data_IF_007599818813
#
_entry.id   IF_007599818813
#
_cell.length_a   1.000
_cell.length_b   1.000
_cell.length_c   1.000
_cell.angle_alpha   90.00
_cell.angle_beta   90.00
_cell.angle_gamma   90.00
#
_symmetry.space_group_name_H-M   'P 1'
#
loop_
_entity.id
_entity.type
_entity.pdbx_description
1 polymer ?
#
# COMPACT_ATOMS: atom_id res chain seq x y z
N UNK A 1 -20.79 -11.90 12.69
CA UNK A 1 -21.72 -11.87 11.20
C UNK A 1 -22.07 -13.27 10.97
N UNK A 2 -23.28 -14.02 11.02
CA UNK A 2 -23.18 -15.36 10.55
C UNK A 2 -22.18 -15.61 9.48
N UNK A 3 -21.92 -14.74 8.52
CA UNK A 3 -21.28 -14.78 7.15
C UNK A 3 -20.21 -14.03 7.46
N UNK A 4 -19.09 -13.85 7.55
CA UNK A 4 -18.15 -12.48 6.74
C UNK A 4 -17.80 -13.03 5.55
N UNK A 5 -17.62 -11.17 5.47
CA UNK A 5 -17.82 -10.94 4.06
C UNK A 5 -15.81 -10.32 3.94
N UNK A 6 -15.35 -10.51 2.99
CA UNK A 6 -14.05 -10.10 2.65
C UNK A 6 -13.89 -8.62 1.44
N UNK A 7 -13.55 -7.93 1.97
CA UNK A 7 -13.71 -6.40 1.01
C UNK A 7 -11.98 -6.00 0.36
N UNK A 8 -11.72 -5.54 -0.59
CA UNK A 8 -10.62 -5.65 -1.41
C UNK A 8 -10.36 -3.80 -1.72
N UNK A 9 -11.44 -3.45 -1.37
CA UNK A 9 -11.30 -2.05 -1.69
C UNK A 9 -12.11 -0.76 -0.19
N UNK A 10 -12.10 -1.59 0.88
CA UNK A 10 -12.35 -0.99 2.02
C UNK A 10 -11.07 -0.23 3.10
N UNK A 11 -10.87 1.02 3.78
CA UNK A 11 -9.57 0.89 4.16
C UNK A 11 -10.05 1.80 5.46
N UNK A 12 -9.22 2.65 6.05
CA UNK A 12 -9.72 3.11 7.59
C UNK A 12 -10.06 4.24 7.33
N UNK A 13 -9.52 4.65 6.25
CA UNK A 13 -10.27 6.67 6.00
C UNK A 13 -12.03 6.07 5.43
N UNK A 14 -12.36 5.32 4.75
CA UNK A 14 -13.58 4.77 4.69
C UNK A 14 -14.46 4.77 6.00
N UNK A 15 -13.69 3.74 6.76
CA UNK A 15 -14.39 3.36 8.35
C UNK A 15 -14.69 4.75 9.16
N UNK A 16 -13.60 5.29 8.96
CA UNK A 16 -13.90 7.05 9.90
C UNK A 16 -15.03 7.37 9.80
N UNK A 17 -15.72 7.16 8.17
CA UNK A 17 -16.65 8.22 8.01
C UNK A 17 -17.95 7.13 8.25
N UNK A 18 -18.23 6.41 9.05
CA UNK A 18 -19.14 5.51 8.95
C UNK A 18 -19.66 4.93 10.75
N UNK A 19 -20.43 3.81 11.21
CA UNK A 19 -20.48 2.90 12.45
C UNK A 19 -19.90 1.99 11.76
N UNK A 20 -18.94 1.74 12.31
CA UNK A 20 -18.35 0.58 12.37
C UNK A 20 -18.69 -0.70 13.13
N UNK A 21 -19.52 -0.87 13.94
CA UNK A 21 -20.03 -1.74 14.81
C UNK A 21 -20.44 -3.39 14.12
N UNK A 22 -21.56 -2.53 13.28
CA UNK A 22 -21.79 -3.18 12.26
C UNK A 22 -21.25 -4.32 11.38
N UNK A 23 -19.83 -3.90 11.09
CA UNK A 23 -18.84 -4.36 10.31
C UNK A 23 -17.91 -4.79 11.00
N UNK A 24 -18.31 -5.32 12.78
CA UNK A 24 -17.37 -5.77 12.80
C UNK A 24 -16.65 -7.40 12.53
N UNK A 25 -15.86 -7.80 12.83
CA UNK A 25 -15.63 -9.05 11.97
C UNK A 25 -15.55 -9.28 10.47
N UNK A 26 -15.90 -8.42 9.82
CA UNK A 26 -15.78 -8.70 8.54
C UNK A 26 -14.03 -8.65 8.24
N UNK A 27 -13.68 -8.99 7.18
CA UNK A 27 -12.23 -8.95 6.65
C UNK A 27 -11.98 -7.71 5.66
N UNK A 28 -10.70 -7.41 5.50
CA UNK A 28 -10.40 -6.59 4.12
C UNK A 28 -8.91 -7.03 4.17
N UNK A 29 -8.40 -7.04 2.69
CA UNK A 29 -7.06 -7.92 2.16
C UNK A 29 -6.35 -6.50 1.43
N UNK A 30 -4.96 -6.10 2.06
CA UNK A 30 -4.09 -5.02 1.87
C UNK A 30 -2.45 -5.12 1.84
N UNK A 31 -2.23 -4.18 1.37
CA UNK A 31 -0.58 -4.64 1.48
C UNK A 31 -0.47 -3.63 2.84
N UNK A 32 -1.17 -2.72 3.21
CA UNK A 32 -0.73 -2.12 4.26
C UNK A 32 -1.86 -2.13 5.69
N UNK A 33 -2.07 -2.15 6.89
CA UNK A 33 -2.91 -1.24 7.71
C UNK A 33 -2.38 -0.59 8.47
N UNK A 34 -3.41 1.10 8.67
CA UNK A 34 -2.21 1.64 9.77
C UNK A 34 -1.63 1.08 11.31
N UNK A 35 -2.55 0.28 11.61
CA UNK A 35 -2.19 -0.44 12.91
C UNK A 35 -1.32 -1.48 12.95
N UNK A 36 -0.41 -1.29 11.80
CA UNK A 36 1.03 -2.49 12.26
C UNK A 36 2.02 -1.70 12.93
N UNK A 37 2.67 -2.33 13.61
CA UNK A 37 3.44 -1.94 14.66
C UNK A 37 4.91 -2.03 14.60
N UNK A 38 5.09 -0.91 14.39
CA UNK A 38 6.93 -0.42 14.05
C UNK A 38 7.12 0.69 13.59
N UNK A 39 8.52 1.18 13.81
CA UNK A 39 9.22 2.67 13.87
C UNK A 39 8.91 3.08 12.48
N UNK A 40 8.75 2.84 11.59
CA UNK A 40 8.55 3.54 10.47
C UNK A 40 6.76 4.17 10.21
N UNK A 41 6.41 2.83 10.83
CA UNK A 41 4.67 3.26 10.37
C UNK A 41 4.70 4.39 11.38
N UNK A 42 4.88 4.28 12.49
CA UNK A 42 4.61 5.24 13.74
C UNK A 42 5.09 6.30 13.08
N UNK A 43 6.29 6.84 12.47
CA UNK A 43 6.21 7.92 12.15
C UNK A 43 5.39 8.70 10.90
N UNK A 44 5.24 7.88 10.12
CA UNK A 44 4.38 8.27 9.59
C UNK A 44 3.07 8.25 9.43
N UNK A 45 2.67 7.63 10.53
CA UNK A 45 1.59 8.01 10.95
C UNK A 45 1.30 9.22 11.74
N UNK A 46 2.15 9.71 12.77
CA UNK A 46 2.66 11.17 13.54
C UNK A 46 2.32 12.04 12.26
N UNK A 47 3.41 12.15 11.12
CA UNK A 47 3.61 12.96 10.28
C UNK A 47 2.43 13.20 9.77
N UNK A 48 1.55 12.87 9.24
CA UNK A 48 0.33 12.70 8.47
C UNK A 48 -0.44 13.62 9.42
N UNK A 49 -0.91 13.00 10.88
CA UNK A 49 -2.23 13.90 11.93
C UNK A 49 -1.57 14.80 12.00
N UNK A 50 0.22 15.10 12.18
CA UNK A 50 0.64 16.52 12.48
C UNK A 50 -0.03 17.39 11.39
N UNK A 51 0.52 16.90 9.98
CA UNK A 51 0.17 17.80 8.82
C UNK A 51 -1.09 18.23 8.67
N UNK A 52 -2.19 17.06 8.79
CA UNK A 52 -3.41 17.50 9.01
C UNK A 52 -4.02 18.64 9.93
N UNK A 53 -3.35 18.53 11.28
CA UNK A 53 -3.97 19.39 12.37
C UNK A 53 -2.79 20.81 11.57
N UNK A 54 -1.92 20.87 11.17
CA UNK A 54 -1.10 22.51 10.98
C UNK A 54 -1.84 22.87 10.06
N UNK A 55 -2.67 22.02 8.79
CA UNK A 55 -3.21 22.38 7.60
C UNK A 55 -4.98 22.63 7.98
N UNK A 56 -5.22 22.11 9.61
CA UNK A 56 -6.80 22.47 9.12
C UNK A 56 -7.55 21.38 8.69
N UNK A 57 -6.90 20.27 8.27
CA UNK A 57 -8.31 19.64 7.31
C UNK A 57 -9.12 19.30 7.89
N UNK A 58 -9.86 19.12 7.08
CA UNK A 58 -11.22 18.45 7.59
C UNK A 58 -11.49 17.34 8.25
N UNK A 59 -11.21 17.13 9.23
CA UNK A 59 -11.39 15.68 10.24
C UNK A 59 -10.20 15.54 11.29
N UNK A 60 -9.40 16.62 10.99
CA UNK A 60 -7.82 16.46 11.30
C UNK A 60 -7.41 15.71 12.64
N UNK A 61 -8.74 15.84 13.56
CA UNK A 61 -8.79 15.19 14.91
C UNK A 61 -8.77 13.80 14.52
N UNK A 62 -9.64 13.11 13.88
CA UNK A 62 -9.78 11.70 13.18
C UNK A 62 -8.77 10.84 12.26
N UNK A 63 -7.45 11.84 11.72
CA UNK A 63 -6.83 11.66 10.68
C UNK A 63 -6.23 10.38 10.55
N UNK A 64 -6.24 9.41 9.99
CA UNK A 64 -5.84 8.24 10.17
C UNK A 64 -5.15 8.18 8.64
N UNK A 65 -4.13 6.92 8.31
CA UNK A 65 -3.75 6.51 7.08
C UNK A 65 -4.59 5.23 6.35
N UNK A 66 -4.46 4.58 5.37
CA UNK A 66 -4.48 3.79 4.92
C UNK A 66 -3.84 3.13 3.43
N UNK A 67 -3.82 2.01 3.00
CA UNK A 67 -3.05 1.41 1.93
C UNK A 67 -3.00 2.49 0.71
N UNK A 68 -3.56 3.21 -0.01
CA UNK A 68 -3.86 4.00 -1.05
C UNK A 68 -2.66 5.08 -0.80
N UNK A 69 -2.30 5.68 0.51
CA UNK A 69 -1.85 6.74 1.04
C UNK A 69 -0.37 6.18 1.31
N UNK A 70 -0.43 4.91 2.08
CA UNK A 70 0.91 4.52 2.06
C UNK A 70 1.62 4.04 0.77
N UNK A 71 0.80 3.39 -0.33
CA UNK A 71 1.51 3.61 -1.59
C UNK A 71 2.27 4.60 -2.22
N UNK A 72 0.91 5.74 -2.09
CA UNK A 72 1.77 7.42 -2.21
C UNK A 72 2.99 7.43 -1.74
N UNK A 73 3.13 7.66 -0.54
CA UNK A 73 4.34 7.75 0.59
C UNK A 73 5.54 7.24 -0.45
N UNK A 74 5.52 5.68 -0.33
CA UNK A 74 6.48 5.23 -0.94
C UNK A 74 6.73 5.35 -2.41
N UNK A 75 5.79 5.46 -3.39
CA UNK A 75 6.18 5.71 -4.97
C UNK A 75 6.75 7.37 -5.44
N UNK A 76 6.10 8.12 -4.25
CA UNK A 76 7.03 9.72 -4.43
C UNK A 76 8.41 9.84 -4.01
N UNK A 77 8.82 8.54 -2.96
CA UNK A 77 10.28 8.44 -2.35
C UNK A 77 11.25 7.71 -3.61
N UNK A 78 10.10 6.43 -3.64
CA UNK A 78 11.29 5.70 -4.79
C UNK A 78 11.23 6.84 -6.11
N UNK A 79 10.10 7.11 -6.39
CA UNK A 79 10.39 8.09 -7.66
C UNK A 79 11.60 9.01 -7.40
N UNK A 80 11.73 9.71 -6.74
CA UNK A 80 12.73 10.88 -5.84
C UNK A 80 14.17 10.57 -6.11
N UNK A 81 13.91 8.84 -4.78
CA UNK A 81 15.70 8.11 -5.13
C UNK A 81 15.74 7.92 -6.71
N UNK A 82 14.94 7.55 -7.38
CA UNK A 82 15.39 7.26 -9.00
C UNK A 82 16.06 8.48 -9.86
N UNK A 83 15.50 9.67 -9.62
CA UNK A 83 15.71 10.96 -9.83
C UNK A 83 16.97 11.80 -9.29
N UNK A 84 17.69 11.13 -8.42
CA UNK A 84 18.69 11.19 -7.37
C UNK A 84 19.47 10.26 -8.57
N UNK A 85 19.44 9.11 -8.39
CA UNK A 85 20.04 8.20 -9.02
C UNK A 85 20.39 8.27 -10.58
N UNK A 86 19.60 8.82 -11.31
CA UNK A 86 19.81 9.33 -12.42
C UNK A 86 20.09 10.68 -12.82
N UNK A 87 20.59 11.31 -12.00
CA UNK A 87 21.05 12.97 -12.00
C UNK A 87 19.88 13.75 -12.92
N UNK A 88 18.95 13.23 -13.14
CA UNK A 88 17.60 14.01 -14.31
C UNK A 88 16.19 13.42 -13.75
N UNK A 89 15.63 14.35 -14.11
CA UNK A 89 14.13 14.43 -14.37
C UNK A 89 13.65 13.58 -15.64
N UNK A 90 14.33 13.42 -16.46
CA UNK A 90 14.14 12.48 -17.92
C UNK A 90 12.90 11.49 -17.73
N UNK A 91 12.07 11.28 -18.40
CA UNK A 91 11.24 10.08 -17.85
C UNK A 91 11.91 8.59 -18.15
N UNK A 92 12.74 8.50 -19.36
CA UNK A 92 12.96 7.35 -19.72
C UNK A 92 14.49 7.01 -19.11
N UNK A 93 15.44 8.05 -18.80
CA UNK A 93 16.24 7.83 -17.42
C UNK A 93 15.69 7.16 -16.05
N UNK A 94 14.98 8.29 -15.83
CA UNK A 94 13.74 7.88 -14.51
C UNK A 94 13.41 6.68 -14.48
N UNK A 95 13.21 6.07 -15.42
CA UNK A 95 12.34 4.81 -15.57
C UNK A 95 13.83 3.57 -15.41
N UNK A 96 14.50 3.58 -16.09
CA UNK A 96 15.32 2.97 -16.25
C UNK A 96 15.69 2.73 -14.43
N UNK A 97 16.30 4.22 -14.04
CA UNK A 97 16.37 3.88 -12.44
C UNK A 97 16.27 3.49 -11.76
N UNK A 98 14.84 3.46 -11.84
CA UNK A 98 13.28 2.51 -11.49
C UNK A 98 13.35 1.32 -11.01
N UNK A 99 14.37 0.17 -11.74
CA UNK A 99 14.41 -0.61 -11.86
C UNK A 99 15.12 -1.05 -10.90
N UNK A 100 14.85 -2.26 -9.47
CA UNK A 100 15.65 -2.73 -8.58
C UNK A 100 15.45 -2.21 -7.82
N UNK A 101 15.46 -0.39 -7.20
CA UNK A 101 15.20 -0.28 -5.76
C UNK A 101 14.27 -0.52 -4.79
N UNK A 102 14.89 -0.14 -3.90
CA UNK A 102 14.31 -0.50 -2.29
C UNK A 102 13.63 0.44 -1.42
N UNK A 103 12.67 0.06 -1.04
CA UNK A 103 12.34 1.11 -0.18
C UNK A 103 11.80 0.25 1.23
N UNK A 104 12.57 0.92 2.76
CA UNK A 104 11.98 0.68 3.87
C UNK A 104 10.08 1.34 3.97
N UNK A 105 8.96 0.63 4.34
CA UNK A 105 7.71 0.75 4.32
C UNK A 105 7.45 0.81 5.27
N UNK A 106 6.23 1.76 5.66
CA UNK A 106 5.29 1.80 7.03
C UNK A 106 4.93 0.77 6.88
N UNK A 107 4.58 -0.36 5.84
CA UNK A 107 3.92 -1.56 6.06
C UNK A 107 5.08 -2.69 6.87
N UNK A 108 5.94 -1.91 7.03
CA UNK A 108 7.73 -3.03 7.99
C UNK A 108 8.31 -3.70 7.24
N UNK A 109 8.01 -3.51 6.12
CA UNK A 109 8.97 -4.74 5.10
C UNK A 109 9.28 -4.02 4.09
N UNK A 110 10.67 -4.07 2.96
CA UNK A 110 11.56 -3.90 2.36
C UNK A 110 10.71 -3.81 1.38
N UNK A 111 9.89 -2.76 0.25
CA UNK A 111 9.48 -3.16 -0.94
C UNK A 111 10.02 -3.29 -1.95
N UNK A 112 10.35 -3.84 -3.15
CA UNK A 112 11.50 -3.96 -4.42
C UNK A 112 10.55 -3.63 -5.39
N UNK A 113 10.80 -2.60 -6.28
CA UNK A 113 10.47 -2.44 -7.66
C UNK A 113 10.88 -3.84 -8.83
N UNK A 114 10.18 -4.30 -9.14
CA UNK A 114 10.21 -5.43 -10.13
C UNK A 114 11.41 -4.50 -11.09
N UNK A 115 12.82 -5.33 -11.52
CA UNK A 115 13.49 -5.18 -12.71
C UNK A 115 12.97 -5.15 -13.95
N UNK A 116 11.79 -5.96 -14.35
CA UNK A 116 11.23 -6.18 -15.25
C UNK A 116 9.83 -6.02 -15.82
N UNK A 117 8.71 -5.78 -14.87
CA UNK A 117 7.54 -5.22 -15.20
C UNK A 117 7.04 -3.81 -14.18
N UNK A 118 8.12 -3.50 -13.77
CA UNK A 118 7.46 -1.66 -13.34
C UNK A 118 6.35 -2.33 -12.05
N UNK A 119 6.08 -3.11 -11.63
CA UNK A 119 5.47 -3.62 -10.40
C UNK A 119 6.15 -3.51 -9.40
N UNK A 120 5.33 -3.15 -7.99
CA UNK A 120 6.28 -3.16 -6.55
C UNK A 120 6.04 -4.79 -5.78
N UNK A 121 6.89 -5.02 -5.68
CA UNK A 121 7.01 -6.73 -4.50
C UNK A 121 6.26 -5.90 -3.27
N UNK A 122 5.03 -6.51 -2.53
CA UNK A 122 4.14 -5.67 -1.81
C UNK A 122 4.04 -7.25 -0.78
N UNK A 123 4.53 -7.12 0.25
CA UNK A 123 3.69 -8.12 1.58
C UNK A 123 2.23 -8.16 1.28
N UNK A 124 0.99 -9.18 1.12
CA UNK A 124 -0.19 -9.40 1.82
C UNK A 124 -0.79 -9.18 2.77
N UNK A 125 -1.84 -8.43 3.63
CA UNK A 125 -2.38 -8.63 4.93
C UNK A 125 -3.86 -8.55 5.09
N UNK A 126 -4.31 -10.06 5.44
CA UNK A 126 -5.91 -9.85 5.82
C UNK A 126 -5.92 -9.17 7.48
N UNK A 127 -6.84 -8.46 7.16
CA UNK A 127 -7.35 -7.52 8.37
C UNK A 127 -8.72 -7.53 8.69
N UNK A 128 -9.01 -7.97 9.96
CA UNK A 128 -10.19 -8.08 10.88
C UNK A 128 -10.93 -6.55 11.28
N UNK A 129 -11.67 -5.94 11.09
CA UNK A 129 -12.38 -4.99 11.16
C UNK A 129 -12.72 -4.87 12.62
N UNK A 130 -12.58 -3.61 12.93
CA UNK A 130 -12.48 -3.71 14.83
C UNK A 130 -13.52 -2.80 14.84
N UNK A 131 -14.00 -2.73 15.94
CA UNK A 131 -15.24 -1.38 16.18
C UNK A 131 -14.43 0.15 16.52
N UNK A 132 -13.42 0.55 16.38
CA UNK A 132 -13.03 1.59 16.58
C UNK A 132 -12.37 1.89 14.93
N UNK A 133 -12.67 1.10 14.15
CA UNK A 133 -12.22 1.89 12.56
C UNK A 133 -11.47 1.77 12.03
N UNK A 134 -10.45 0.51 13.08
CA UNK A 134 -9.20 0.04 12.71
C UNK A 134 -9.52 -1.32 12.50
N UNK A 135 -7.75 -2.44 11.51
CA UNK A 135 -7.74 -3.76 11.28
C UNK A 135 -7.08 -4.72 12.24
N UNK A 136 -7.07 -4.99 12.86
CA UNK A 136 -6.41 -6.44 13.29
C UNK A 136 -6.07 -7.43 12.32
N UNK A 137 -5.03 -7.27 12.37
CA UNK A 137 -4.07 -7.91 11.22
C UNK A 137 -4.23 -9.53 11.29
N UNK A 138 -4.58 -10.76 11.25
CA UNK A 138 -5.04 -11.60 11.54
C UNK A 138 -4.02 -12.72 10.75
N UNK A 139 -4.07 -12.38 9.63
CA UNK A 139 -3.10 -12.69 8.82
C UNK A 139 -1.81 -11.90 8.00
N UNK A 140 -0.94 -13.01 7.47
CA UNK A 140 0.30 -12.22 6.79
C UNK A 140 1.38 -12.59 5.89
N UNK A 141 1.47 -12.31 4.87
CA UNK A 141 2.99 -13.38 4.05
C UNK A 141 4.36 -12.39 4.87
N UNK A 142 4.96 -13.66 4.75
CA UNK A 142 6.58 -13.87 5.50
C UNK A 142 7.09 -12.74 4.92
N UNK A 143 6.76 -12.73 3.90
CA UNK A 143 8.12 -11.59 2.87
C UNK A 143 7.13 -11.39 1.78
N UNK A 144 7.51 -9.74 1.02
CA UNK A 144 7.12 -9.53 -0.27
C UNK A 144 6.82 -9.88 -1.07
N UNK A 145 5.80 -10.62 -1.93
CA UNK A 145 5.20 -11.17 -2.95
C UNK A 145 5.86 -10.60 -4.09
N UNK A 146 6.69 -10.87 -5.11
CA UNK A 146 6.97 -10.75 -5.89
C UNK A 146 5.97 -10.15 -7.01
N UNK A 147 5.82 -9.08 -7.46
CA UNK A 147 5.19 -8.44 -8.17
C UNK A 147 4.93 -9.40 -9.63
N UNK A 148 3.55 -9.64 -9.59
CA UNK A 148 2.82 -10.27 -11.20
C UNK A 148 1.68 -9.51 -11.53
N UNK A 149 1.64 -8.55 -12.58
CA UNK A 149 0.64 -7.86 -13.52
C UNK A 149 -0.25 -9.41 -13.89
N UNK A 150 0.00 -10.47 -13.99
CA UNK A 150 -0.83 -11.39 -14.63
C UNK A 150 -1.41 -12.54 -13.55
N UNK A 151 -2.40 -12.74 -12.94
CA UNK A 151 -2.56 -13.40 -11.79
C UNK A 151 -2.81 -15.28 -12.91
N UNK A 152 -2.02 -16.24 -12.55
CA UNK A 152 -1.57 -17.45 -13.01
C UNK A 152 -3.37 -18.07 -12.63
N UNK A 153 -3.97 -17.83 -11.65
CA UNK A 153 -5.05 -18.46 -11.59
C UNK A 153 -6.31 -18.04 -12.53
N UNK A 154 -6.07 -16.88 -13.80
CA UNK A 154 -6.81 -16.37 -14.58
C UNK A 154 -6.54 -17.82 -16.08
N UNK A 155 -7.80 -17.77 -16.71
CA UNK A 155 -7.54 -18.22 -18.03
C UNK A 155 -6.76 -17.93 -19.39
N UNK A 156 -5.55 -17.18 -19.65
CA UNK A 156 -4.93 -16.60 -20.63
C UNK A 156 -4.53 -15.94 -20.72
N UNK A 157 -3.89 -15.69 -19.04
CA UNK A 157 -2.92 -14.64 -18.52
C UNK A 157 -1.23 -15.43 -18.75
N UNK A 158 -1.41 -16.60 -19.05
CA UNK A 158 -0.18 -17.24 -19.33
C UNK A 158 0.18 -16.79 -20.36
N UNK A 159 0.06 -16.39 -21.33
CA UNK A 159 0.12 -15.80 -22.67
C UNK A 159 0.57 -14.85 -22.75
N UNK A 160 0.27 -13.74 -21.12
CA UNK A 160 0.71 -12.14 -21.43
C UNK A 160 2.03 -11.85 -20.78
N UNK A 161 2.48 -10.88 -21.19
CA UNK A 161 4.17 -10.39 -21.22
C UNK A 161 4.30 -10.34 -19.76
N UNK A 162 5.20 -10.55 -19.04
CA UNK A 162 5.21 -10.34 -17.50
C UNK A 162 6.15 -9.63 -17.58
N UNK A 163 6.47 -7.83 -18.51
CA UNK A 163 7.14 -6.87 -19.16
C UNK A 163 6.24 -5.50 -19.47
N UNK A 164 6.51 -4.14 -19.32
CA UNK A 164 5.45 -3.38 -20.12
C UNK A 164 6.00 -3.19 -21.69
N UNK A 165 4.27 -3.86 -21.94
CA UNK A 165 3.81 -3.78 -23.61
C UNK A 165 3.69 -2.05 -23.86
N UNK A 166 4.37 -1.69 -24.11
CA UNK A 166 4.34 -0.45 -25.21
C UNK A 166 2.65 -0.31 -26.27
N UNK A 167 1.62 0.19 -25.29
CA UNK A 167 0.42 0.79 -26.13
C UNK A 167 0.71 1.35 -27.61
N UNK A 168 0.74 0.98 -28.65
CA UNK A 168 0.45 2.34 -29.69
C UNK A 168 -0.32 2.96 -29.54
#
# INVERSE_FOLDING_TARGET
PDVPVVAFSVGEEELRGIDTKPLVGHLAAWNYFQSVENPVNKKFVADWKAYAQKKNLPGADKAVTNDPMEATYVGIHMWAQAVEKAKSTDVDKVREAMAGQTFAAPSGFTLTMDKTNHHLHKPVMIGEVEDNGQFNVVWQTKEPIRAQPWSPYIPGNDKKPDTPVKSN
#
